data_IF_079445029778
#
_entry.id   IF_079445029778
#
_cell.length_a   1.000
_cell.length_b   1.000
_cell.length_c   1.000
_cell.angle_alpha   90.00
_cell.angle_beta   90.00
_cell.angle_gamma   90.00
#
_symmetry.space_group_name_H-M   'P 1'
#
loop_
_entity.id
_entity.type
_entity.pdbx_description
1 polymer ?
#
# COMPACT_ATOMS: atom_id res chain seq x y z
N UNK A 1 -30.91 -9.81 -9.81
CA UNK A 1 -30.12 -9.16 -10.74
C UNK A 1 -28.89 -9.90 -10.95
N UNK A 2 -28.92 -10.91 -12.66
CA UNK A 2 -27.94 -12.26 -12.54
C UNK A 2 -26.84 -11.12 -13.57
N UNK A 3 -25.73 -10.85 -13.17
CA UNK A 3 -24.75 -10.34 -14.01
C UNK A 3 -23.38 -11.37 -14.59
N UNK A 4 -23.49 -11.31 -15.90
CA UNK A 4 -22.27 -12.25 -16.18
C UNK A 4 -20.92 -11.54 -16.46
N UNK A 5 -19.34 -11.50 -16.12
CA UNK A 5 -18.66 -11.11 -16.55
C UNK A 5 -17.67 -11.38 -17.71
N UNK A 6 -18.23 -12.29 -18.51
CA UNK A 6 -17.52 -12.84 -19.86
C UNK A 6 -17.86 -11.60 -20.83
N UNK A 7 -19.00 -10.90 -20.63
CA UNK A 7 -19.24 -10.29 -21.89
C UNK A 7 -18.61 -8.53 -21.58
N UNK A 8 -18.02 -8.67 -20.63
CA UNK A 8 -17.33 -7.23 -20.02
C UNK A 8 -16.68 -6.98 -20.67
N UNK A 9 -15.85 -5.71 -20.72
CA UNK A 9 -14.80 -5.36 -21.40
C UNK A 9 -13.68 -5.64 -19.97
N UNK A 10 -12.01 -5.01 -20.18
CA UNK A 10 -11.59 -5.27 -18.72
C UNK A 10 -11.81 -4.45 -17.75
N UNK A 11 -11.71 -3.00 -18.31
CA UNK A 11 -12.44 -1.39 -17.56
C UNK A 11 -13.42 -1.51 -16.76
N UNK A 12 -14.98 -1.98 -17.90
CA UNK A 12 -16.46 -2.61 -16.85
C UNK A 12 -15.77 -3.83 -15.91
N UNK A 13 -15.40 -4.77 -16.33
CA UNK A 13 -15.04 -5.99 -15.22
C UNK A 13 -14.49 -5.15 -13.97
N UNK A 14 -13.47 -4.75 -14.06
CA UNK A 14 -12.42 -3.84 -13.32
C UNK A 14 -13.34 -2.92 -12.21
N UNK A 15 -14.18 -1.74 -12.92
CA UNK A 15 -15.24 -0.88 -12.36
C UNK A 15 -16.11 -2.11 -11.55
N UNK A 16 -16.83 -2.72 -12.05
CA UNK A 16 -17.84 -3.63 -11.21
C UNK A 16 -17.13 -4.41 -10.45
N UNK A 17 -16.12 -5.40 -10.04
CA UNK A 17 -15.26 -6.03 -9.46
C UNK A 17 -14.93 -5.11 -8.16
N UNK A 18 -14.22 -3.80 -8.25
CA UNK A 18 -13.70 -3.09 -7.45
C UNK A 18 -14.92 -2.37 -6.04
N UNK A 19 -16.32 -2.33 -6.69
CA UNK A 19 -17.13 -2.03 -6.21
C UNK A 19 -18.02 -2.98 -5.30
N UNK A 20 -18.21 -4.16 -5.41
CA UNK A 20 -18.43 -5.30 -4.74
C UNK A 20 -17.55 -5.79 -3.92
N UNK A 21 -16.35 -5.68 -3.99
CA UNK A 21 -15.38 -6.43 -3.01
C UNK A 21 -14.76 -4.89 -2.09
N UNK A 22 -15.60 -4.59 -1.25
CA UNK A 22 -15.80 -3.72 -0.31
C UNK A 22 -15.80 -3.70 1.26
N UNK A 23 -15.55 -3.03 1.91
CA UNK A 23 -14.19 -2.20 2.16
C UNK A 23 -12.74 -3.17 1.69
N UNK A 24 -11.83 -2.50 0.82
CA UNK A 24 -10.57 -3.07 1.04
C UNK A 24 -9.60 -2.56 1.46
N UNK A 25 -8.88 -3.09 2.85
CA UNK A 25 -7.74 -2.48 3.03
C UNK A 25 -6.82 -1.82 2.13
N UNK A 26 -5.88 -0.97 2.44
CA UNK A 26 -4.89 -0.11 1.50
C UNK A 26 -3.40 -0.26 1.93
N UNK A 27 -2.41 -1.30 1.66
CA UNK A 27 -0.86 -0.94 1.29
C UNK A 27 -0.66 0.20 1.19
N UNK A 28 -0.10 1.09 1.62
CA UNK A 28 0.90 2.36 1.26
C UNK A 28 2.42 1.70 1.42
N UNK A 29 2.73 1.50 0.18
CA UNK A 29 4.08 0.70 0.63
C UNK A 29 5.21 2.18 0.00
N UNK A 30 5.85 2.00 0.74
CA UNK A 30 7.57 3.01 0.39
C UNK A 30 8.19 2.03 0.29
N UNK A 31 9.06 1.92 -0.80
CA UNK A 31 10.57 1.22 -1.15
C UNK A 31 11.90 2.15 -1.82
N UNK A 32 12.76 1.61 -1.61
CA UNK A 32 13.65 2.65 -2.26
C UNK A 32 14.25 2.63 -3.78
N UNK A 33 14.20 3.72 -4.05
CA UNK A 33 14.45 3.84 -5.86
C UNK A 33 15.88 3.45 -6.31
N UNK A 34 16.57 3.37 -5.34
CA UNK A 34 18.06 3.14 -5.46
C UNK A 34 18.76 4.84 -5.41
N UNK A 35 20.11 4.47 -5.65
CA UNK A 35 20.88 5.53 -6.03
C UNK A 35 20.47 6.13 -7.19
N UNK A 36 20.07 7.69 -7.05
CA UNK A 36 19.28 8.51 -8.38
C UNK A 36 20.27 8.07 -9.69
N UNK A 37 19.82 7.25 -10.53
CA UNK A 37 20.19 6.96 -12.12
C UNK A 37 19.51 8.56 -12.51
N UNK A 38 20.32 9.06 -13.62
CA UNK A 38 20.25 10.19 -14.18
C UNK A 38 18.42 10.13 -14.90
N UNK A 39 17.24 10.54 -14.51
CA UNK A 39 15.82 10.42 -15.28
C UNK A 39 16.46 10.37 -16.98
N UNK A 40 16.76 9.25 -17.93
CA UNK A 40 16.81 9.17 -18.87
C UNK A 40 15.71 10.54 -19.95
N UNK A 41 15.18 11.57 -19.52
CA UNK A 41 14.20 12.43 -19.80
C UNK A 41 14.60 13.71 -19.24
N UNK A 42 14.52 15.02 -20.17
CA UNK A 42 14.85 16.29 -18.92
C UNK A 42 13.54 16.25 -18.69
N UNK A 43 13.52 16.76 -16.97
CA UNK A 43 12.13 16.89 -16.35
C UNK A 43 11.80 18.21 -16.81
N UNK A 44 10.45 17.95 -17.46
CA UNK A 44 9.91 19.38 -17.78
C UNK A 44 9.30 20.06 -16.47
N UNK A 45 9.84 19.82 -15.20
CA UNK A 45 9.25 20.38 -13.99
C UNK A 45 9.83 20.02 -12.91
N UNK A 46 9.96 20.90 -11.90
CA UNK A 46 10.69 21.11 -10.49
C UNK A 46 10.75 19.63 -9.64
N UNK A 47 11.01 18.37 -10.54
CA UNK A 47 11.16 17.29 -9.31
C UNK A 47 12.07 16.48 -9.61
N UNK A 48 12.89 16.70 -8.37
CA UNK A 48 14.12 16.20 -8.35
C UNK A 48 14.16 15.06 -8.53
N UNK A 49 15.06 13.45 -9.07
CA UNK A 49 14.65 12.56 -8.48
C UNK A 49 14.82 12.01 -6.91
N UNK A 50 13.60 11.17 -6.32
CA UNK A 50 13.76 11.52 -5.06
C UNK A 50 14.21 9.86 -4.55
N UNK A 51 14.57 9.62 -3.43
CA UNK A 51 15.32 8.31 -3.05
C UNK A 51 14.12 7.39 -2.81
N UNK A 52 13.02 7.84 -2.42
CA UNK A 52 11.88 6.89 -2.06
C UNK A 52 10.64 7.03 -2.93
N UNK A 53 9.90 5.60 -3.74
CA UNK A 53 8.74 5.68 -4.08
C UNK A 53 8.06 5.09 -3.34
N UNK A 54 6.36 5.78 -2.93
CA UNK A 54 5.43 5.49 -2.20
C UNK A 54 4.03 5.19 -2.82
N UNK A 55 3.30 4.41 -2.86
CA UNK A 55 2.41 3.87 -3.36
C UNK A 55 1.44 2.73 -2.84
N UNK A 56 -0.09 3.39 -3.18
CA UNK A 56 -1.30 2.46 -2.96
C UNK A 56 -1.36 1.26 -3.43
N UNK A 57 -1.56 0.11 -2.88
CA UNK A 57 -2.62 -0.93 -3.20
C UNK A 57 -3.01 -1.26 -2.64
N UNK A 58 -4.94 -1.36 -3.44
CA UNK A 58 -5.81 -2.16 -2.36
C UNK A 58 -6.18 -3.34 -2.74
N UNK A 59 -5.86 -4.11 -3.82
CA UNK A 59 -5.30 -5.77 -3.83
C UNK A 59 -4.90 -6.36 -2.90
N UNK A 60 -4.88 -6.26 -1.13
CA UNK A 60 -4.12 -6.21 -0.23
C UNK A 60 -4.65 -6.97 0.82
N UNK A 61 -4.46 -7.91 1.20
CA UNK A 61 -4.75 -8.75 2.60
C UNK A 61 -3.36 -9.47 3.32
N UNK A 62 -3.72 -9.88 4.84
CA UNK A 62 -3.12 -10.46 5.44
C UNK A 62 -3.49 -11.97 4.84
N UNK A 63 -1.77 -13.14 4.84
CA UNK A 63 -2.27 -14.27 4.43
C UNK A 63 -1.79 -15.46 5.65
N UNK A 64 -1.06 -14.73 6.28
CA UNK A 64 -1.22 -16.05 7.87
C UNK A 64 -0.12 -15.31 8.80
N UNK A 65 -0.30 -15.44 9.82
CA UNK A 65 -0.06 -15.34 10.95
C UNK A 65 1.28 -15.61 11.72
N UNK A 66 1.68 -17.05 11.35
CA UNK A 66 2.77 -17.82 11.74
C UNK A 66 3.77 -18.53 10.46
N UNK A 67 4.43 -17.89 9.69
CA UNK A 67 5.16 -16.46 10.04
C UNK A 67 4.30 -15.20 10.14
N UNK A 68 4.33 -13.88 10.17
CA UNK A 68 3.32 -12.97 9.80
C UNK A 68 3.38 -12.86 8.39
N UNK A 69 2.53 -12.59 7.51
CA UNK A 69 2.93 -12.43 6.16
C UNK A 69 1.58 -11.77 5.40
N UNK A 70 1.96 -11.33 4.84
CA UNK A 70 1.05 -10.02 3.83
C UNK A 70 0.93 -10.65 2.34
N UNK A 71 0.14 -9.74 1.64
CA UNK A 71 0.18 -9.82 0.13
C UNK A 71 -0.25 -9.05 -0.20
N UNK A 72 0.22 -8.16 -1.60
CA UNK A 72 -0.71 -6.99 -2.11
C UNK A 72 -0.42 -7.53 -3.96
N UNK A 73 -1.37 -7.65 -4.46
CA UNK A 73 -1.37 -7.28 -6.25
C UNK A 73 -0.93 -5.86 -6.93
N UNK A 74 0.21 -6.50 -7.78
CA UNK A 74 0.57 -5.09 -8.08
C UNK A 74 0.42 -5.52 -9.91
N UNK A 75 -0.13 -4.49 -10.89
CA UNK A 75 -0.14 -4.36 -12.08
C UNK A 75 0.37 -3.55 -12.65
N UNK A 76 1.27 -3.56 -14.15
CA UNK A 76 2.32 -2.99 -14.83
C UNK A 76 1.48 -1.69 -14.78
N UNK A 77 2.80 -1.13 -14.68
CA UNK A 77 2.32 0.70 -15.08
C UNK A 77 1.99 0.94 -16.97
N UNK A 78 2.11 1.70 -17.19
CA UNK A 78 1.52 2.63 -18.18
C UNK A 78 2.90 1.74 -19.33
N UNK A 79 2.66 1.66 -21.32
CA UNK A 79 3.34 0.95 -21.65
C UNK A 79 3.69 -0.81 -21.59
N UNK A 80 3.05 -0.98 -20.23
CA UNK A 80 3.63 -2.55 -20.54
C UNK A 80 5.36 -2.58 -19.22
N UNK A 81 5.40 -1.25 -18.78
CA UNK A 81 6.87 -1.17 -17.87
C UNK A 81 6.06 -1.50 -16.42
N UNK A 82 7.29 -2.58 -15.75
CA UNK A 82 6.64 -2.61 -14.12
C UNK A 82 7.01 -1.51 -13.55
N UNK A 83 5.57 -1.56 -12.42
CA UNK A 83 5.54 -0.33 -11.58
C UNK A 83 6.66 -0.11 -10.40
N UNK A 84 7.31 1.11 -10.35
CA UNK A 84 8.65 1.16 -9.56
C UNK A 84 8.72 0.30 -8.11
N UNK A 85 7.25 0.07 -7.61
CA UNK A 85 7.52 -0.60 -6.10
C UNK A 85 7.99 -1.93 -6.56
N UNK A 86 7.24 -2.66 -7.70
CA UNK A 86 7.67 -4.22 -8.37
C UNK A 86 9.22 -4.11 -8.37
N UNK A 87 10.22 -3.21 -9.59
CA UNK A 87 10.86 -3.36 -9.61
C UNK A 87 11.70 -3.06 -8.47
N UNK A 88 11.71 -1.85 -7.55
CA UNK A 88 12.07 -1.92 -6.41
C UNK A 88 12.87 -3.23 -5.65
N UNK A 89 11.48 -4.17 -5.47
CA UNK A 89 11.34 -5.04 -4.68
C UNK A 89 11.89 -6.40 -4.90
N UNK A 90 11.92 -6.44 -6.58
CA UNK A 90 12.80 -7.10 -7.27
C UNK A 90 14.38 -7.02 -7.24
N UNK A 91 15.03 -5.62 -6.82
CA UNK A 91 16.03 -5.23 -6.65
C UNK A 91 16.41 -5.05 -4.91
N UNK A 92 15.62 -4.77 -4.32
CA UNK A 92 15.83 -5.02 -2.48
C UNK A 92 14.87 -5.01 -2.22
N UNK A 93 14.59 -6.46 -1.71
CA UNK A 93 13.16 -7.18 -1.12
C UNK A 93 12.49 -6.49 0.13
N UNK A 94 13.47 -5.31 0.20
CA UNK A 94 12.86 -4.40 2.03
C UNK A 94 11.48 -3.37 1.63
N UNK A 95 10.56 -3.13 2.29
CA UNK A 95 9.48 -2.55 2.14
C UNK A 95 9.01 -1.92 3.50
N UNK A 96 8.27 -0.83 3.39
CA UNK A 96 7.51 -0.52 4.23
C UNK A 96 5.84 -0.41 3.94
N UNK A 97 5.33 -1.03 4.58
CA UNK A 97 3.39 -1.47 4.56
C UNK A 97 3.32 -0.43 5.99
N UNK A 98 2.45 0.70 5.26
CA UNK A 98 1.73 1.64 5.84
C UNK A 98 0.52 1.38 6.24
N UNK A 99 -0.33 1.36 7.18
CA UNK A 99 -2.04 1.82 6.97
C UNK A 99 -2.12 3.10 7.46
N UNK A 100 -2.56 3.83 6.54
CA UNK A 100 -3.52 4.82 6.71
C UNK A 100 -4.41 5.37 7.46
N UNK A 101 -4.61 6.40 7.72
CA UNK A 101 -6.16 6.70 8.52
C UNK A 101 -6.66 7.71 7.40
N UNK A 102 -8.25 7.48 7.55
CA UNK A 102 -9.18 8.07 6.73
C UNK A 102 -9.11 9.42 6.41
N UNK A 103 -8.20 10.24 7.39
CA UNK A 103 -7.86 11.08 7.21
C UNK A 103 -6.88 12.04 6.26
N UNK A 104 -6.01 10.80 5.82
CA UNK A 104 -4.76 10.85 4.79
C UNK A 104 -5.58 10.34 3.57
N UNK A 105 -6.90 10.05 3.33
CA UNK A 105 -7.44 9.65 2.15
C UNK A 105 -6.60 10.43 0.86
N UNK A 106 -6.65 11.95 0.94
CA UNK A 106 -5.89 12.72 -0.17
C UNK A 106 -4.24 12.67 -0.05
N UNK A 107 -3.11 12.43 0.48
CA UNK A 107 -1.82 12.01 0.70
C UNK A 107 -1.80 11.02 -0.35
N UNK A 108 -2.78 9.52 0.09
CA UNK A 108 -2.73 8.29 -0.32
C UNK A 108 -3.09 8.30 -1.42
N UNK A 109 -4.15 9.64 -2.18
CA UNK A 109 -4.46 9.73 -3.56
C UNK A 109 -3.47 10.23 -4.50
N UNK A 110 -2.65 11.34 -3.97
CA UNK A 110 -1.67 12.35 -4.72
C UNK A 110 -0.57 11.08 -4.80
N UNK A 111 -0.02 10.22 -3.94
CA UNK A 111 0.71 9.61 -4.03
C UNK A 111 0.30 8.41 -5.35
N UNK A 112 -0.69 8.25 -5.79
CA UNK A 112 -1.20 6.90 -6.58
C UNK A 112 -1.00 7.87 -8.33
N UNK A 113 -0.28 8.92 -8.10
CA UNK A 113 0.02 9.60 -9.13
C UNK A 113 0.90 8.67 -10.11
N UNK A 114 0.76 8.32 -11.71
CA UNK A 114 1.93 7.88 -12.56
C UNK A 114 2.87 8.87 -12.65
N UNK A 115 4.10 8.88 -11.55
CA UNK A 115 5.25 9.74 -11.91
C UNK A 115 6.61 8.99 -12.88
N UNK A 116 7.47 10.15 -13.39
CA UNK A 116 8.18 9.54 -14.34
C UNK A 116 9.56 9.05 -13.26
N UNK A 117 9.49 7.64 -13.55
CA UNK A 117 10.69 6.47 -12.47
C UNK A 117 11.83 7.33 -12.10
N UNK A 118 11.87 7.07 -10.68
CA UNK A 118 13.22 7.74 -9.83
C UNK A 118 12.54 9.02 -8.40
N UNK A 119 11.17 9.66 -9.40
CA UNK A 119 10.70 10.70 -8.93
C UNK A 119 9.78 10.07 -7.71
N UNK A 120 10.04 11.02 -6.35
CA UNK A 120 9.46 10.81 -5.42
C UNK A 120 8.18 11.01 -4.95
N UNK A 121 7.02 9.99 -4.93
CA UNK A 121 5.51 10.09 -4.34
C UNK A 121 5.54 11.23 -3.08
N UNK A 122 6.76 10.63 -1.94
CA UNK A 122 6.60 11.16 -1.00
C UNK A 122 7.23 12.46 -1.38
N UNK A 123 8.08 13.14 -1.81
CA UNK A 123 8.31 14.41 -2.13
C UNK A 123 7.44 15.57 -2.89
N UNK A 124 6.87 14.50 -3.99
CA UNK A 124 5.63 14.96 -4.73
C UNK A 124 4.07 15.35 -3.92
N UNK A 125 4.02 14.61 -2.97
CA UNK A 125 3.00 14.81 -1.30
C UNK A 125 3.27 15.58 -0.55
N UNK A 126 4.49 16.30 -0.82
CA UNK A 126 4.66 16.68 0.65
C UNK A 126 4.84 16.22 1.87
N UNK A 127 5.17 14.65 2.36
CA UNK A 127 5.36 14.00 3.34
C UNK A 127 6.38 13.88 3.69
N UNK A 128 6.40 13.76 5.29
CA UNK A 128 7.61 13.89 5.91
C UNK A 128 7.76 12.16 6.59
N UNK A 129 8.94 12.06 6.49
CA UNK A 129 9.47 10.62 6.66
C UNK A 129 10.52 10.56 8.46
N UNK A 130 10.03 9.27 8.70
CA UNK A 130 11.12 9.23 10.02
C UNK A 130 12.09 8.05 10.17
N UNK A 131 12.67 7.88 11.06
CA UNK A 131 13.83 6.77 11.32
C UNK A 131 13.21 6.08 12.46
N UNK A 132 13.22 4.83 12.24
CA UNK A 132 12.79 3.79 13.15
C UNK A 132 13.90 2.76 13.19
N UNK A 133 13.77 1.56 14.04
CA UNK A 133 13.81 0.50 13.75
C UNK A 133 13.96 -1.00 12.67
N UNK A 134 14.01 0.29 11.38
CA UNK A 134 14.02 -0.96 10.42
C UNK A 134 15.05 0.08 9.50
N UNK A 135 15.63 -0.87 8.02
CA UNK A 135 16.31 -0.10 6.86
C UNK A 135 15.98 1.17 6.67
N UNK A 136 14.86 1.17 5.83
CA UNK A 136 14.28 1.91 5.48
C UNK A 136 12.85 3.11 6.82
N UNK A 137 12.63 4.27 6.29
CA UNK A 137 12.28 5.08 6.93
C UNK A 137 10.80 4.57 6.76
N UNK A 138 9.78 5.24 7.38
CA UNK A 138 8.27 5.34 7.69
C UNK A 138 7.57 6.28 6.92
N UNK A 139 6.68 6.55 6.84
CA UNK A 139 6.01 8.03 6.89
C UNK A 139 5.35 8.47 8.18
N UNK A 140 6.03 9.98 8.84
CA UNK A 140 5.71 10.06 9.95
C UNK A 140 4.43 10.18 10.16
N UNK A 141 3.38 10.48 9.73
CA UNK A 141 1.95 10.71 9.80
C UNK A 141 1.35 9.03 10.05
N UNK A 142 1.77 7.97 10.05
CA UNK A 142 1.03 7.26 9.40
C UNK A 142 1.47 6.09 10.56
N UNK A 143 -0.28 6.05 11.03
CA UNK A 143 -0.49 5.21 12.18
C UNK A 143 0.27 3.83 12.63
N UNK A 144 0.46 2.96 11.63
CA UNK A 144 1.29 1.88 11.60
C UNK A 144 2.09 1.73 10.41
N UNK A 145 3.27 1.41 10.66
CA UNK A 145 4.06 1.18 9.67
C UNK A 145 4.59 -0.41 9.94
N UNK A 146 4.90 -1.34 8.92
CA UNK A 146 5.13 -2.05 9.47
C UNK A 146 6.48 -2.69 8.17
N UNK A 147 7.84 -2.92 8.95
CA UNK A 147 9.05 -3.73 8.02
C UNK A 147 9.23 -4.49 7.49
N UNK A 148 9.23 -4.84 6.44
CA UNK A 148 8.47 -5.88 5.27
C UNK A 148 10.08 -6.14 4.34
N UNK A 149 9.88 -7.56 4.30
CA UNK A 149 10.66 -7.96 3.05
C UNK A 149 9.72 -9.23 1.86
N UNK A 150 10.10 -8.27 1.01
CA UNK A 150 9.44 -9.70 0.10
C UNK A 150 9.95 -11.02 -0.21
N UNK A 151 9.27 -11.75 -0.16
CA UNK A 151 9.83 -13.27 -0.34
C UNK A 151 9.16 -14.17 -1.40
N UNK A 152 8.13 -13.96 -2.21
CA UNK A 152 7.95 -14.13 -3.33
C UNK A 152 6.83 -13.24 -4.38
N UNK A 153 7.30 -13.46 -5.88
CA UNK A 153 6.30 -12.78 -6.53
C UNK A 153 5.49 -13.80 -7.44
N UNK A 154 4.41 -14.16 -7.73
CA UNK A 154 3.59 -14.65 -8.29
C UNK A 154 2.64 -14.35 -9.56
N UNK A 155 3.34 -14.64 -10.71
CA UNK A 155 2.32 -13.93 -11.76
C UNK A 155 1.01 -14.46 -11.80
N UNK A 156 0.10 -14.11 -12.25
CA UNK A 156 -1.44 -14.39 -11.99
C UNK A 156 -1.80 -15.14 -13.61
N UNK A 157 -1.91 -16.21 -13.64
CA UNK A 157 -1.98 -16.13 -15.43
C UNK A 157 -1.15 -15.39 -16.26
N UNK A 158 -1.94 -15.32 -17.62
CA UNK A 158 -1.80 -14.29 -18.54
C UNK A 158 -1.59 -12.87 -18.21
N UNK A 159 -2.55 -12.56 -16.85
CA UNK A 159 -2.34 -10.97 -17.04
C UNK A 159 -1.28 -10.41 -16.48
N UNK A 160 -1.18 -8.58 -16.25
CA UNK A 160 0.02 -7.96 -16.02
C UNK A 160 -0.27 -8.38 -15.00
N UNK A 161 -1.02 -8.81 -13.81
CA UNK A 161 -0.73 -8.91 -12.29
C UNK A 161 0.07 -10.03 -11.84
N UNK A 162 0.89 -9.79 -10.89
CA UNK A 162 1.75 -9.87 -10.14
C UNK A 162 1.36 -10.02 -8.40
N UNK A 163 1.42 -11.34 -7.62
CA UNK A 163 1.16 -10.92 -6.37
C UNK A 163 2.62 -10.80 -5.55
N UNK A 164 2.61 -10.34 -5.30
CA UNK A 164 4.08 -10.27 -4.17
C UNK A 164 3.28 -10.14 -2.57
N UNK A 165 4.25 -11.44 -2.33
CA UNK A 165 4.40 -12.05 -0.67
C UNK A 165 5.38 -11.35 0.17
N UNK A 166 5.22 -10.87 1.22
CA UNK A 166 5.29 -9.85 2.38
C UNK A 166 5.86 -10.40 3.61
N UNK A 167 6.79 -10.85 4.24
CA UNK A 167 7.06 -11.21 5.82
C UNK A 167 6.97 -10.05 6.62
N UNK A 168 6.79 -9.93 7.86
CA UNK A 168 6.99 -8.53 8.23
C UNK A 168 7.96 -9.36 9.43
N UNK A 169 8.63 -8.08 9.78
CA UNK A 169 9.92 -8.77 10.44
C UNK A 169 9.73 -7.51 11.30
N UNK A 170 9.15 -6.26 11.34
CA UNK A 170 9.29 -5.20 12.40
C UNK A 170 7.83 -4.66 12.05
N UNK A 171 7.19 -4.22 13.62
CA UNK A 171 6.04 -3.15 13.48
C UNK A 171 6.21 -2.24 14.36
N UNK A 172 5.42 -1.01 13.91
CA UNK A 172 5.67 0.24 14.69
C UNK A 172 3.95 0.60 14.90
N UNK A 173 3.47 0.92 15.79
CA UNK A 173 2.23 1.57 16.16
C UNK A 173 2.06 2.72 16.84
N UNK A 174 1.41 3.57 16.82
CA UNK A 174 1.17 5.23 16.98
C UNK A 174 0.85 4.89 18.64
N UNK A 175 1.14 5.59 19.99
CA UNK A 175 1.07 4.91 20.98
C UNK A 175 -0.23 5.51 21.09
N UNK A 176 -0.90 6.44 20.76
CA UNK A 176 -2.81 6.70 21.06
C UNK A 176 -3.34 6.11 20.75
N UNK A 177 -3.12 4.96 20.14
CA UNK A 177 -3.86 4.00 19.39
C UNK A 177 -4.00 2.25 19.68
N UNK A 178 -1.98 2.20 20.75
CA UNK A 178 -1.99 0.81 21.29
C UNK A 178 -1.99 0.99 22.50
N UNK A 179 -2.17 -0.37 23.53
CA UNK A 179 -2.21 -0.57 25.00
C UNK A 179 -2.08 -2.04 24.80
N UNK A 180 -1.62 -2.54 25.91
CA UNK A 180 -1.81 -3.88 26.16
C UNK A 180 -2.93 -4.12 27.26
N UNK A 181 -3.40 -5.69 27.10
CA UNK A 181 -4.08 -6.08 27.94
C UNK A 181 -3.35 -7.14 29.25
N UNK A 182 -3.72 -7.61 30.27
CA UNK A 182 -3.37 -7.99 31.34
C UNK A 182 -2.30 -9.13 31.00
N UNK A 183 -2.54 -9.74 30.27
CA UNK A 183 -1.51 -10.85 29.38
C UNK A 183 -0.18 -10.55 28.64
N UNK A 184 -0.32 -9.16 28.64
CA UNK A 184 0.57 -8.22 27.76
C UNK A 184 0.45 -8.45 25.93
N UNK A 185 -0.85 -9.03 25.87
CA UNK A 185 -1.36 -8.73 24.36
C UNK A 185 -1.85 -7.21 24.14
N UNK A 186 -1.29 -7.08 22.40
CA UNK A 186 -1.49 -6.19 21.98
C UNK A 186 -3.18 -5.73 22.04
N UNK A 187 -3.37 -4.13 22.08
CA UNK A 187 -5.03 -4.29 21.64
C UNK A 187 -4.87 -2.74 21.18
N UNK A 188 -5.21 -2.17 19.85
CA UNK A 188 -5.61 -1.67 19.14
C UNK A 188 -7.06 -0.71 19.31
N UNK A 189 -6.95 0.62 19.55
CA UNK A 189 -8.68 1.47 19.71
C UNK A 189 -8.47 1.54 18.12
N UNK A 190 -9.70 0.93 17.23
CA UNK A 190 -10.08 0.83 16.02
C UNK A 190 -10.78 2.02 15.74
N UNK A 191 -11.34 2.78 16.76
CA UNK A 191 -12.15 4.00 16.17
C UNK A 191 -11.14 4.87 16.38
N UNK A 192 -10.07 4.95 17.41
CA UNK A 192 -9.16 5.85 17.41
C UNK A 192 -8.00 6.06 15.80
N UNK A 193 -7.94 4.34 15.68
CA UNK A 193 -7.60 3.94 14.42
C UNK A 193 -7.33 4.68 13.56
N UNK A 194 -9.44 4.75 13.47
CA UNK A 194 -9.95 4.94 11.65
C UNK A 194 -8.78 4.47 10.46
N UNK A 195 -9.05 3.10 10.33
CA UNK A 195 -7.91 3.04 9.09
C UNK A 195 -8.82 2.99 7.62
N UNK A 196 -7.95 3.82 6.88
CA UNK A 196 -8.36 4.06 5.46
C UNK A 196 -9.09 2.86 4.45
N UNK A 197 -10.15 2.91 4.29
CA UNK A 197 -10.57 1.61 3.29
C UNK A 197 -10.73 2.31 2.05
N UNK A 198 -10.40 1.39 0.73
CA UNK A 198 -10.63 1.65 -0.38
C UNK A 198 -12.04 1.18 -0.74
N UNK A 199 -12.96 2.00 -1.35
CA UNK A 199 -14.22 1.65 -2.01
C UNK A 199 -13.87 1.66 -3.60
N UNK A 200 -15.30 1.31 -4.65
CA UNK A 200 -15.49 1.28 -5.60
C UNK A 200 -15.06 3.25 -6.17
N UNK A 201 -14.93 2.97 -7.47
CA UNK A 201 -14.63 4.32 -8.14
C UNK A 201 -13.86 5.31 -7.81
N UNK A 202 -13.11 4.65 -7.63
CA UNK A 202 -11.71 6.13 -6.38
C UNK A 202 -12.16 6.42 -5.66
N UNK A 203 -13.30 6.18 -4.80
CA UNK A 203 -13.68 6.50 -3.11
C UNK A 203 -12.99 5.46 -2.34
N UNK A 204 -12.91 6.47 -1.06
CA UNK A 204 -12.20 6.03 0.27
C UNK A 204 -13.26 6.12 0.95
N UNK A 205 -13.55 5.35 2.36
CA UNK A 205 -14.37 5.31 3.68
C UNK A 205 -13.60 5.42 4.86
N UNK A 206 -13.97 5.57 6.07
CA UNK A 206 -13.81 5.24 7.38
C UNK A 206 -14.22 4.10 7.51
N UNK A 207 -14.13 3.39 8.67
CA UNK A 207 -15.03 2.39 9.36
C UNK A 207 -15.95 3.14 9.77
N UNK A 208 -17.20 2.14 9.43
CA UNK A 208 -18.47 2.45 10.70
C UNK A 208 -17.77 2.07 12.13
N UNK A 209 -19.07 1.83 12.80
CA UNK A 209 -19.13 1.41 13.96
C UNK A 209 -18.76 0.17 14.04
N UNK A 210 -18.22 0.03 15.01
CA UNK A 210 -17.42 -1.75 15.16
C UNK A 210 -18.92 -3.07 16.02
N UNK A 211 -19.19 -3.42 15.03
CA UNK A 211 -20.47 -4.98 15.72
C UNK A 211 -19.56 -5.75 16.00
N UNK A 212 -20.14 -6.11 17.36
CA UNK A 212 -19.43 -7.10 18.08
C UNK A 212 -20.92 -8.41 18.24
N UNK A 213 -20.85 -9.24 17.18
CA UNK A 213 -21.83 -10.37 17.45
C UNK A 213 -21.76 -10.96 18.66
N UNK A 214 -23.14 -11.42 19.57
CA UNK A 214 -23.26 -12.28 20.64
C UNK A 214 -22.34 -13.63 20.47
N UNK A 215 -21.72 -13.56 21.44
CA UNK A 215 -20.87 -15.42 21.57
C UNK A 215 -21.58 -16.26 21.50
#
# INVERSE_FOLDING_TARGET
>A
MLISFAEWSETEAYLAFSQLIVPRPVAWVLSDNGAAQPAPVEPTGPAAPGRWNLAPFSYFNGVTSAPPMLMFSVGDGMAGHLKDTHRNLRRDPLCVVHIARSTQAQAVQDTAAELPWGVSEVEHAGLELAEWDWPLPRVREAPVAMGCRATQFTPIGDTEQTLIFLRIERVWVQDEIASFDAQGRLLIDIAAYDPLARVGRGGYASLGPVVRPRV
#
